data_IF_228080687396
#
_entry.id   IF_228080687396
#
_cell.length_a   1.000
_cell.length_b   1.000
_cell.length_c   1.000
_cell.angle_alpha   90.00
_cell.angle_beta   90.00
_cell.angle_gamma   90.00
#
_symmetry.space_group_name_H-M   'P 1'
#
loop_
_entity.id
_entity.type
_entity.pdbx_description
1 polymer ?
#
# COMPACT_ATOMS: atom_id res chain seq x y z
N UNK A 1 -14.22 -3.04 -11.65
CA UNK A 1 -14.80 -4.50 -10.76
C UNK A 1 -14.59 -4.42 -9.21
N UNK A 2 -15.26 -4.56 -8.76
CA UNK A 2 -15.27 -3.86 -7.23
C UNK A 2 -15.01 -5.28 -6.62
N UNK A 3 -13.76 -5.49 -5.39
CA UNK A 3 -13.54 -6.84 -4.94
C UNK A 3 -12.87 -6.41 -3.61
N UNK A 4 -13.11 -7.51 -2.60
CA UNK A 4 -13.01 -7.01 -1.18
C UNK A 4 -11.47 -6.59 -0.91
N UNK A 5 -10.71 -7.52 -1.66
CA UNK A 5 -9.19 -7.58 -2.10
C UNK A 5 -8.47 -6.01 -2.35
N UNK A 6 -9.67 -5.31 -3.03
CA UNK A 6 -9.50 -4.01 -3.23
C UNK A 6 -9.86 -3.29 -2.05
N UNK A 7 -10.51 -3.04 -1.53
CA UNK A 7 -10.94 -2.45 0.50
C UNK A 7 -9.63 -3.22 1.16
N UNK A 8 -9.24 -4.55 1.12
CA UNK A 8 -8.11 -4.91 1.84
C UNK A 8 -6.42 -3.74 0.91
N UNK A 9 -6.64 -3.93 0.08
CA UNK A 9 -5.53 -2.85 -0.18
C UNK A 9 -5.57 -1.46 0.20
N UNK A 10 -6.46 -0.82 0.25
CA UNK A 10 -6.97 0.55 0.68
C UNK A 10 -6.73 0.65 2.23
N UNK A 11 -6.82 -0.52 3.05
CA UNK A 11 -7.23 -0.72 4.17
C UNK A 11 -5.49 -0.75 4.74
N UNK A 12 -4.63 -1.36 3.88
CA UNK A 12 -2.92 -1.11 3.62
C UNK A 12 -2.19 0.24 3.58
N UNK A 13 -2.85 0.88 2.75
CA UNK A 13 -2.38 2.20 2.35
C UNK A 13 -3.07 3.08 3.46
N UNK A 14 -4.17 2.96 4.13
CA UNK A 14 -4.85 3.37 5.12
C UNK A 14 -3.91 3.14 6.62
N UNK A 15 -3.91 2.48 6.62
CA UNK A 15 -2.39 1.65 7.92
C UNK A 15 -1.36 2.37 7.85
N UNK A 16 -0.64 2.23 6.77
CA UNK A 16 0.81 2.85 6.68
C UNK A 16 1.08 5.02 6.59
N UNK A 17 -0.60 4.81 6.21
CA UNK A 17 -0.13 6.59 6.74
C UNK A 17 -0.51 6.81 8.01
N UNK A 18 -1.30 5.88 8.46
CA UNK A 18 -1.51 6.47 10.17
C UNK A 18 -0.34 6.04 10.89
N UNK A 19 0.30 4.85 10.92
CA UNK A 19 1.63 4.50 11.46
C UNK A 19 2.61 5.73 11.09
N UNK A 20 2.86 6.36 9.52
CA UNK A 20 4.20 7.30 9.75
C UNK A 20 3.66 9.15 9.73
N UNK A 21 2.06 8.93 9.83
CA UNK A 21 1.40 10.26 9.48
C UNK A 21 1.59 11.05 8.59
N UNK A 22 2.07 10.29 7.59
CA UNK A 22 2.67 10.89 6.54
C UNK A 22 1.87 10.46 5.14
N UNK A 23 1.67 11.60 3.76
CA UNK A 23 0.90 11.43 3.13
C UNK A 23 1.69 10.16 2.51
N UNK A 24 0.56 9.45 2.12
CA UNK A 24 1.25 7.66 1.03
C UNK A 24 1.92 8.40 -0.46
N UNK A 25 3.33 8.76 -0.43
CA UNK A 25 3.81 8.61 -1.77
C UNK A 25 4.48 7.60 -2.05
N UNK A 26 4.06 7.76 -3.12
CA UNK A 26 5.41 6.93 -4.13
C UNK A 26 6.96 7.85 -4.42
N UNK A 27 7.97 7.28 -4.47
CA UNK A 27 9.02 8.16 -4.60
C UNK A 27 9.07 7.55 -6.79
N UNK A 28 8.62 8.55 -7.72
CA UNK A 28 8.54 8.26 -8.99
C UNK A 28 9.21 9.33 -9.79
N UNK A 29 10.14 9.71 -8.75
CA UNK A 29 11.39 10.80 -9.09
C UNK A 29 10.68 12.31 -9.63
N UNK A 30 9.38 12.65 -9.69
CA UNK A 30 8.70 13.62 -10.16
C UNK A 30 8.61 15.22 -9.54
N UNK A 31 8.68 15.89 -9.90
CA UNK A 31 8.81 17.38 -9.74
C UNK A 31 7.01 17.69 -9.33
N UNK A 32 6.48 17.80 -8.07
CA UNK A 32 5.63 18.14 -7.90
C UNK A 32 4.46 17.43 -7.87
N UNK A 33 2.98 17.65 -7.95
CA UNK A 33 1.69 16.32 -7.28
C UNK A 33 1.93 15.37 -8.37
N UNK A 34 2.27 14.04 -8.37
CA UNK A 34 2.40 12.94 -9.53
C UNK A 34 0.53 12.54 -10.01
N UNK A 35 0.50 13.11 -11.03
CA UNK A 35 -0.93 12.57 -11.92
C UNK A 35 -1.30 11.36 -11.81
N UNK A 36 -2.70 10.91 -11.08
CA UNK A 36 -3.11 9.86 -10.70
C UNK A 36 -2.38 8.77 -11.56
N UNK A 37 -2.66 8.70 -12.85
CA UNK A 37 -2.30 7.85 -14.04
C UNK A 37 -0.67 7.11 -13.75
N UNK A 38 0.42 8.22 -13.62
CA UNK A 38 1.75 8.09 -12.86
C UNK A 38 1.59 6.82 -11.69
N UNK A 39 1.08 7.06 -10.35
CA UNK A 39 1.10 6.43 -9.34
C UNK A 39 0.24 4.80 -9.56
N UNK A 40 -1.00 5.29 -10.73
CA UNK A 40 -1.30 3.95 -10.85
C UNK A 40 -0.42 3.37 -11.67
N UNK A 41 0.28 3.31 -12.60
CA UNK A 41 1.28 2.97 -13.48
C UNK A 41 2.47 2.16 -12.33
N UNK A 42 2.60 3.00 -11.70
CA UNK A 42 3.67 2.34 -10.83
C UNK A 42 3.15 1.29 -9.70
N UNK A 43 2.47 1.62 -9.18
CA UNK A 43 1.45 0.26 -8.29
C UNK A 43 1.27 -0.96 -9.43
N UNK A 44 0.91 -0.47 -10.77
CA UNK A 44 0.84 -1.44 -11.26
C UNK A 44 2.10 -2.47 -11.99
N UNK A 45 3.44 -1.95 -11.72
CA UNK A 45 4.66 -1.88 -11.54
C UNK A 45 5.39 -2.56 -10.57
N UNK A 46 4.46 -2.81 -9.23
CA UNK A 46 4.95 -3.18 -8.19
C UNK A 46 5.19 -2.21 -6.78
N UNK A 47 5.62 -0.67 -7.57
CA UNK A 47 6.50 0.39 -6.35
C UNK A 47 4.77 -0.05 -5.45
N UNK A 48 5.47 0.43 -4.01
CA UNK A 48 4.94 0.65 -2.91
C UNK A 48 5.39 1.54 -2.04
N UNK A 49 4.67 1.60 -0.67
CA UNK A 49 5.10 3.14 0.13
C UNK A 49 6.95 2.69 0.84
N UNK A 50 7.74 3.54 1.15
CA UNK A 50 8.77 3.24 1.85
C UNK A 50 8.22 2.22 3.15
N UNK A 51 9.58 1.43 3.28
CA UNK A 51 9.80 0.49 4.60
C UNK A 51 9.45 1.40 5.72
N UNK A 52 8.91 1.13 6.64
CA UNK A 52 8.70 1.87 8.03
C UNK A 52 9.47 1.39 9.04
N UNK A 53 10.40 2.61 9.43
CA UNK A 53 11.54 2.14 10.35
C UNK A 53 10.98 1.68 12.05
N UNK A 54 11.32 0.84 12.81
CA UNK A 54 10.95 1.27 14.03
C UNK A 54 9.79 0.54 14.61
N UNK A 55 8.90 0.17 13.46
CA UNK A 55 7.83 -0.61 14.22
C UNK A 55 7.99 -2.13 14.41
N UNK A 56 6.96 -2.50 15.28
CA UNK A 56 7.15 -4.51 15.60
C UNK A 56 6.81 -4.88 13.56
N UNK A 57 7.60 -6.17 13.43
CA UNK A 57 7.82 -6.89 12.01
C UNK A 57 6.07 -7.13 12.57
N UNK A 58 5.27 -8.06 13.07
CA UNK A 58 4.40 -7.74 12.73
C UNK A 58 3.09 -7.23 11.69
N UNK A 59 3.63 -5.69 12.05
CA UNK A 59 2.68 -4.76 11.63
C UNK A 59 3.33 -4.50 10.02
N UNK A 60 4.55 -4.41 9.82
CA UNK A 60 5.08 -4.19 8.42
C UNK A 60 4.76 -5.50 7.76
N UNK A 61 4.89 -7.13 8.36
CA UNK A 61 4.27 -7.91 8.10
C UNK A 61 2.42 -7.93 7.44
N UNK A 62 1.85 -7.36 8.35
CA UNK A 62 0.43 -7.00 7.84
C UNK A 62 0.39 -6.19 6.72
N UNK A 63 0.68 -5.17 6.86
CA UNK A 63 0.55 -3.87 5.92
C UNK A 63 1.43 -4.59 4.28
N UNK A 64 2.45 -5.54 4.24
CA UNK A 64 3.37 -5.89 3.34
C UNK A 64 2.28 -6.90 2.54
N UNK A 65 1.16 -7.89 2.95
CA UNK A 65 0.72 -8.62 2.65
C UNK A 65 -0.65 -8.45 1.93
N UNK A 66 -1.54 -7.52 2.74
CA UNK A 66 -2.65 -6.52 2.58
C UNK A 66 -2.59 -5.49 1.30
N UNK A 67 -1.41 -5.04 0.89
CA UNK A 67 -1.24 -4.90 -0.40
C UNK A 67 -0.35 -5.71 -1.22
N UNK A 68 -0.26 -6.78 -1.25
CA UNK A 68 0.27 -7.44 -2.51
C UNK A 68 -0.47 -7.15 -3.61
N UNK A 69 0.39 -7.30 -4.70
CA UNK A 69 0.71 -7.37 -6.56
C UNK A 69 -0.71 -7.50 -6.78
N UNK A 70 -0.62 -9.44 -6.55
CA UNK A 70 -1.70 -10.32 -7.42
C UNK A 70 -2.77 -9.80 -6.19
N UNK A 71 -4.35 -9.63 -6.70
CA UNK A 71 -5.42 -9.70 -5.23
C UNK A 71 -5.32 -10.67 -4.77
N UNK A 72 -4.97 -11.96 -5.17
CA UNK A 72 -5.32 -13.34 -4.56
C UNK A 72 -4.03 -13.08 -3.17
N UNK A 73 -3.43 -12.71 -3.10
CA UNK A 73 -2.34 -12.82 -2.43
C UNK A 73 -2.46 -11.94 -1.20
N UNK A 74 -3.82 -11.13 -1.36
CA UNK A 74 -4.06 -10.16 -0.39
C UNK A 74 -4.70 -10.54 0.85
N UNK A 75 -4.24 -10.22 2.64
CA UNK A 75 -5.07 -11.24 3.49
C UNK A 75 -6.43 -10.77 3.55
N UNK A 76 -7.53 -12.28 3.47
CA UNK A 76 -8.86 -11.50 3.82
C UNK A 76 -8.93 -10.40 5.21
N UNK A 77 -10.15 -9.48 5.14
CA UNK A 77 -10.34 -8.71 6.79
C UNK A 77 -11.04 -10.38 7.60
N UNK A 78 -10.75 -11.53 7.26
CA UNK A 78 -10.88 -12.55 8.21
C UNK A 78 -9.40 -12.55 8.86
N UNK A 79 -8.85 -12.83 8.49
CA UNK A 79 -7.33 -13.22 8.56
C UNK A 79 -6.55 -11.61 9.28
N UNK A 80 -6.72 -10.69 9.19
CA UNK A 80 -6.46 -9.43 9.44
C UNK A 80 -6.95 -9.40 11.43
#
# INVERSE_FOLDING_TARGET
>A
KHSFECDVYSFAVTLWEMITRHKPTLDLNQEGQPHPYNVFRAIGKGARMPTIIGIPKFLWELVTKCWAQQPVDRLSFAEI
#
